data_IF_510128888906
#
_entry.id   IF_510128888906
#
_cell.length_a   1.000
_cell.length_b   1.000
_cell.length_c   1.000
_cell.angle_alpha   90.00
_cell.angle_beta   90.00
_cell.angle_gamma   90.00
#
_symmetry.space_group_name_H-M   'P 1'
#
loop_
_entity.id
_entity.type
_entity.pdbx_description
1 polymer ?
#
# COMPACT_ATOMS: atom_id res chain seq x y z
N UNK A 1 -1.15 9.33 4.15
CA UNK A 1 0.28 9.64 3.59
C UNK A 1 0.41 9.70 2.16
N UNK A 2 1.44 10.43 1.36
CA UNK A 2 1.36 10.07 0.31
C UNK A 2 2.15 9.66 -0.69
N UNK A 3 1.93 8.84 -2.09
CA UNK A 3 2.82 7.83 -2.28
C UNK A 3 4.28 8.27 -2.16
N UNK A 4 4.71 9.95 -3.09
CA UNK A 4 6.34 10.09 -2.53
C UNK A 4 6.52 10.28 -1.06
N UNK A 5 6.15 10.23 -0.03
CA UNK A 5 6.11 9.90 1.50
C UNK A 5 6.60 8.12 2.00
N UNK A 6 5.53 8.20 1.44
CA UNK A 6 5.46 6.17 1.69
C UNK A 6 7.08 5.39 0.92
N UNK A 7 7.30 6.06 -0.37
CA UNK A 7 8.20 5.65 -1.04
C UNK A 7 9.82 5.81 -0.76
N UNK A 8 9.86 7.07 -0.05
CA UNK A 8 10.67 7.44 0.58
C UNK A 8 11.02 7.12 2.17
N UNK A 9 10.17 6.30 2.35
CA UNK A 9 10.48 5.53 4.20
C UNK A 9 10.66 4.22 4.06
N UNK A 10 10.15 3.61 2.28
CA UNK A 10 9.85 2.26 2.37
C UNK A 10 11.82 2.31 1.69
N UNK A 11 12.27 2.97 0.98
CA UNK A 11 13.66 3.21 0.00
C UNK A 11 14.87 2.28 0.80
N UNK A 12 14.65 2.94 2.09
CA UNK A 12 16.24 2.17 2.82
C UNK A 12 15.94 0.55 3.19
N UNK A 13 14.23 0.76 3.31
CA UNK A 13 14.26 -0.89 3.97
C UNK A 13 13.96 -2.10 2.96
N UNK A 14 13.42 -1.58 1.57
CA UNK A 14 13.36 -1.94 0.38
C UNK A 14 15.35 -3.01 -0.18
N UNK A 15 15.95 -1.59 -0.06
CA UNK A 15 16.91 -1.62 -0.36
C UNK A 15 17.62 -2.80 0.12
N UNK A 16 18.00 -2.45 1.14
CA UNK A 16 18.38 -3.83 2.23
C UNK A 16 17.85 -4.84 2.34
N UNK A 17 16.47 -5.31 2.23
CA UNK A 17 15.83 -6.45 2.08
C UNK A 17 16.49 -6.74 0.36
N UNK A 18 16.44 -5.92 -0.21
CA UNK A 18 16.88 -6.77 -1.65
C UNK A 18 17.92 -7.09 -1.81
N UNK A 19 19.07 -6.85 -0.98
CA UNK A 19 20.57 -7.03 -0.82
C UNK A 19 20.75 -8.41 0.01
N UNK A 20 19.85 -8.12 0.92
CA UNK A 20 19.73 -9.41 2.29
C UNK A 20 19.17 -10.58 0.87
N UNK A 21 18.23 -10.68 0.04
CA UNK A 21 17.57 -11.72 -0.59
C UNK A 21 18.49 -11.98 -1.16
N UNK A 22 19.23 -11.29 -2.19
CA UNK A 22 20.23 -11.61 -3.57
C UNK A 22 21.80 -12.16 -2.76
N UNK A 23 22.18 -11.46 -2.02
CA UNK A 23 23.38 -11.89 -1.68
C UNK A 23 23.49 -13.18 -0.44
N UNK A 24 22.32 -13.73 0.16
CA UNK A 24 22.40 -15.04 1.15
C UNK A 24 22.51 -15.91 0.39
N UNK A 25 22.45 -16.79 1.00
CA UNK A 25 22.62 -18.34 0.77
C UNK A 25 21.18 -18.54 0.84
N UNK A 26 20.51 -19.43 -0.63
CA UNK A 26 19.11 -20.16 -0.82
C UNK A 26 19.02 -20.82 0.54
N UNK A 27 17.17 -20.36 0.98
CA UNK A 27 16.72 -21.20 2.10
C UNK A 27 17.39 -21.00 3.69
N UNK A 28 18.37 -19.54 3.39
CA UNK A 28 19.05 -18.93 4.99
C UNK A 28 17.54 -18.46 5.65
N UNK A 29 18.11 -18.44 6.83
CA UNK A 29 17.64 -17.47 7.54
C UNK A 29 17.23 -15.73 7.06
N UNK A 30 18.05 -15.55 6.95
CA UNK A 30 18.56 -13.89 6.53
C UNK A 30 17.10 -14.41 5.00
N UNK A 31 17.11 -15.32 4.05
CA UNK A 31 16.68 -14.98 2.66
C UNK A 31 15.39 -15.23 2.65
N UNK A 32 15.01 -15.84 4.31
CA UNK A 32 13.44 -16.16 4.46
C UNK A 32 12.70 -14.67 5.05
N UNK A 33 14.04 -14.59 5.44
CA UNK A 33 13.89 -12.45 6.40
C UNK A 33 13.52 -11.55 5.77
N UNK A 34 14.15 -11.62 4.40
CA UNK A 34 14.42 -10.94 3.62
C UNK A 34 12.88 -11.04 2.64
N UNK A 35 12.37 -12.05 2.21
CA UNK A 35 11.00 -12.21 1.76
C UNK A 35 9.85 -12.08 2.79
N UNK A 36 10.12 -12.69 4.04
CA UNK A 36 8.85 -12.12 4.99
C UNK A 36 8.83 -10.23 4.96
N UNK A 37 9.62 -9.79 4.50
CA UNK A 37 9.81 -7.85 4.70
C UNK A 37 9.14 -7.49 3.73
N UNK A 38 9.64 -8.45 2.20
CA UNK A 38 9.01 -8.16 0.96
C UNK A 38 7.73 -8.10 0.86
N UNK A 39 6.89 -9.46 1.85
CA UNK A 39 5.25 -9.82 1.95
C UNK A 39 5.01 -8.38 2.65
N UNK A 40 5.83 -8.05 4.19
CA UNK A 40 4.93 -6.68 4.49
C UNK A 40 5.08 -5.73 3.75
N UNK A 41 6.21 -5.10 3.01
CA UNK A 41 6.16 -4.21 2.33
C UNK A 41 4.54 -3.93 0.69
N UNK A 42 5.13 -5.47 0.33
CA UNK A 42 3.86 -5.44 -0.63
C UNK A 42 2.18 -5.23 0.29
N UNK A 43 2.42 -5.93 1.41
CA UNK A 43 0.62 -5.65 2.41
C UNK A 43 0.50 -4.02 2.93
N UNK A 44 1.69 -3.38 2.86
CA UNK A 44 1.47 -1.63 3.55
C UNK A 44 0.87 -1.00 2.16
N UNK A 45 1.23 -1.30 1.27
CA UNK A 45 0.82 -0.93 -0.52
C UNK A 45 -0.96 -1.28 -0.48
N UNK A 46 -0.89 -2.80 -0.37
CA UNK A 46 -2.80 -3.07 -0.42
C UNK A 46 -3.33 -2.69 0.51
N UNK A 47 -2.68 -2.28 1.48
CA UNK A 47 -4.07 -1.68 2.50
C UNK A 47 -3.86 0.35 2.35
N UNK A 48 -3.15 0.37 2.32
CA UNK A 48 -2.92 2.24 1.30
C UNK A 48 -3.98 2.47 0.38
N UNK A 49 -3.99 1.16 -0.79
CA UNK A 49 -4.85 1.00 -1.83
C UNK A 49 -6.23 0.86 -1.61
N UNK A 50 -6.22 -0.08 -0.59
CA UNK A 50 -7.70 -0.28 -0.22
C UNK A 50 -8.25 0.85 0.71
N UNK A 51 -7.65 1.46 1.42
CA UNK A 51 -7.83 2.85 2.12
C UNK A 51 -8.27 3.99 1.17
N UNK A 52 -7.75 3.53 0.42
CA UNK A 52 -7.94 4.98 -0.91
C UNK A 52 -8.87 4.60 -1.13
N UNK A 53 -9.36 3.61 -1.78
CA UNK A 53 -10.49 3.00 -3.12
C UNK A 53 -12.02 3.44 -1.64
N UNK A 54 -11.77 2.86 -0.30
CA UNK A 54 -12.87 3.01 0.47
C UNK A 54 -13.20 4.84 0.82
N UNK A 55 -12.35 5.67 0.88
CA UNK A 55 -12.31 6.85 0.82
C UNK A 55 -13.20 7.44 -0.89
N UNK A 56 -12.64 6.66 -1.74
CA UNK A 56 -13.25 7.45 -2.88
C UNK A 56 -15.03 6.84 -3.35
N UNK A 57 -15.04 5.29 -2.67
CA UNK A 57 -16.34 4.99 -2.54
C UNK A 57 -17.37 6.14 -1.28
N UNK A 58 -16.75 6.03 -0.63
CA UNK A 58 -17.65 7.14 0.01
C UNK A 58 -18.08 8.28 -0.11
N UNK A 59 -16.86 9.00 -0.41
CA UNK A 59 -17.01 10.00 -1.05
C UNK A 59 -18.41 10.33 -2.32
N UNK A 60 -17.77 9.18 -3.65
CA UNK A 60 -18.94 8.97 -4.15
C UNK A 60 -20.48 8.63 -3.45
N UNK A 61 -20.78 7.67 -2.60
CA UNK A 61 -21.90 7.71 -1.78
C UNK A 61 -22.44 8.75 -1.50
N UNK A 62 -21.63 9.50 -0.71
CA UNK A 62 -21.81 11.20 -0.49
C UNK A 62 -22.44 11.85 -1.19
N UNK A 63 -21.65 12.30 -2.36
CA UNK A 63 -21.81 12.80 -3.90
C UNK A 63 -23.51 11.98 -4.40
N UNK A 64 -23.49 11.19 -4.05
CA UNK A 64 -25.42 10.21 -4.51
C UNK A 64 -26.48 10.93 -3.82
N UNK A 65 -26.10 11.04 -2.27
CA UNK A 65 -26.97 11.24 -1.15
C UNK A 65 -27.13 12.76 -1.03
N UNK A 66 -26.15 13.99 -1.44
CA UNK A 66 -26.37 15.21 -1.84
C UNK A 66 -27.27 15.76 -2.83
N UNK A 67 -27.63 14.67 -3.89
CA UNK A 67 -28.43 14.65 -4.83
C UNK A 67 -29.99 14.34 -5.12
N UNK A 68 -30.63 15.03 -3.60
CA UNK A 68 -31.98 14.57 -4.03
C UNK A 68 -32.54 15.81 -4.32
N UNK A 69 -33.30 15.81 -5.66
CA UNK A 69 -34.18 16.31 -5.89
C UNK A 69 -34.10 18.12 -6.50
N UNK A 70 -32.89 18.01 -7.17
CA UNK A 70 -33.15 19.23 -7.85
C UNK A 70 -33.57 18.29 -9.35
N UNK A 71 -34.48 18.48 -9.89
CA UNK A 71 -35.37 18.01 -11.24
C UNK A 71 -36.63 17.30 -11.26
N UNK A 72 -37.38 17.41 -10.31
CA UNK A 72 -38.96 17.48 -10.62
C UNK A 72 -39.84 18.86 -10.47
N UNK A 73 -39.80 20.35 -11.26
CA UNK A 73 -41.09 20.84 -11.64
C UNK A 73 -41.63 20.61 -12.10
#
# INVERSE_FOLDING_TARGET
>A
MSIDKRCQEQLPVADRMFMDFKYSTPGSQDQVHALKTLNVLIGMWADYFLHAEIQRMDFALALKRAKPDQMLG
#
